data_IF_717079080276
#
_entry.id   IF_717079080276
#
_cell.length_a   1.000
_cell.length_b   1.000
_cell.length_c   1.000
_cell.angle_alpha   90.00
_cell.angle_beta   90.00
_cell.angle_gamma   90.00
#
_symmetry.space_group_name_H-M   'P 1'
#
loop_
_entity.id
_entity.type
_entity.pdbx_description
1 polymer ?
#
# COMPACT_ATOMS: atom_id res chain seq x y z
N UNK A 1 -10.47 -32.78 -21.01
CA UNK A 1 -11.78 -32.45 -19.98
C UNK A 1 -10.43 -32.20 -19.16
N UNK A 2 -9.59 -32.49 -18.39
CA UNK A 2 -8.89 -31.54 -17.67
C UNK A 2 -8.65 -30.09 -17.81
N UNK A 3 -8.68 -29.32 -19.43
CA UNK A 3 -8.86 -28.04 -19.19
C UNK A 3 -10.06 -27.27 -19.12
N UNK A 4 -11.39 -28.10 -18.89
CA UNK A 4 -12.54 -27.58 -18.91
C UNK A 4 -12.62 -27.69 -17.44
N UNK A 5 -12.61 -28.66 -16.79
CA UNK A 5 -12.77 -28.25 -15.06
C UNK A 5 -11.59 -27.66 -14.68
N UNK A 6 -10.49 -27.32 -15.14
CA UNK A 6 -9.61 -25.84 -14.30
C UNK A 6 -10.29 -24.76 -14.93
N UNK A 7 -10.81 -24.79 -16.01
CA UNK A 7 -11.64 -23.31 -15.85
C UNK A 7 -12.91 -23.10 -15.53
N UNK A 8 -13.44 -24.10 -15.02
CA UNK A 8 -14.45 -24.23 -14.26
C UNK A 8 -14.20 -23.66 -12.72
N UNK A 9 -13.45 -24.24 -12.24
CA UNK A 9 -12.36 -23.84 -11.07
C UNK A 9 -12.12 -22.24 -10.87
N UNK A 10 -11.25 -21.94 -11.94
CA UNK A 10 -10.90 -20.91 -11.98
C UNK A 10 -12.18 -19.40 -12.05
N UNK A 11 -13.14 -19.99 -12.67
CA UNK A 11 -13.97 -19.34 -12.97
C UNK A 11 -15.16 -19.38 -11.30
N UNK A 12 -14.98 -20.51 -10.70
CA UNK A 12 -15.44 -20.18 -9.36
C UNK A 12 -14.87 -19.59 -8.10
N UNK A 13 -13.87 -19.58 -8.49
CA UNK A 13 -12.64 -18.65 -8.00
C UNK A 13 -12.92 -17.40 -7.52
N UNK A 14 -12.91 -16.88 -8.64
CA UNK A 14 -13.00 -15.68 -9.74
C UNK A 14 -14.24 -14.99 -9.04
N UNK A 15 -15.75 -16.09 -9.41
CA UNK A 15 -16.45 -15.17 -8.47
C UNK A 15 -16.80 -15.40 -6.96
N UNK A 16 -16.17 -16.00 -6.34
CA UNK A 16 -15.78 -15.81 -5.16
C UNK A 16 -15.48 -14.91 -4.55
N UNK A 17 -14.21 -14.71 -5.20
CA UNK A 17 -13.30 -13.13 -4.60
C UNK A 17 -14.18 -12.23 -5.22
N UNK A 18 -14.97 -11.95 -6.20
CA UNK A 18 -15.81 -10.76 -6.66
C UNK A 18 -16.96 -10.77 -5.48
N UNK A 19 -17.59 -11.87 -5.39
CA UNK A 19 -18.47 -11.64 -4.05
C UNK A 19 -17.88 -11.50 -3.26
N UNK A 20 -16.55 -11.57 -2.75
CA UNK A 20 -16.08 -10.84 -1.27
C UNK A 20 -15.66 -9.68 -1.09
N UNK A 21 -15.62 -8.83 -2.45
CA UNK A 21 -14.57 -7.78 -2.73
C UNK A 21 -15.48 -6.48 -2.27
N UNK A 22 -16.68 -7.56 -3.34
CA UNK A 22 -17.97 -5.84 -4.31
C UNK A 22 -19.40 -6.89 -3.53
N UNK A 23 -19.60 -7.56 -3.54
CA UNK A 23 -20.64 -8.22 -3.01
C UNK A 23 -21.53 -9.04 -3.75
N UNK A 24 -22.28 -9.43 -3.62
CA UNK A 24 -22.81 -10.90 -4.36
C UNK A 24 -23.62 -10.75 -5.70
N UNK A 25 -22.92 -11.25 -6.33
CA UNK A 25 -22.95 -11.42 -7.67
C UNK A 25 -24.29 -12.33 -8.27
N UNK A 26 -24.95 -11.29 -8.65
CA UNK A 26 -26.68 -12.04 -9.00
C UNK A 26 -26.61 -12.53 -10.53
N UNK A 27 -26.11 -12.16 -11.65
CA UNK A 27 -25.64 -12.51 -12.89
C UNK A 27 -24.51 -12.60 -13.22
N UNK A 28 -23.65 -13.19 -13.82
CA UNK A 28 -22.44 -13.09 -14.36
C UNK A 28 -22.14 -12.45 -15.63
N UNK A 29 -22.87 -12.50 -16.45
CA UNK A 29 -23.48 -12.81 -17.71
C UNK A 29 -23.39 -11.39 -18.22
N UNK A 30 -24.03 -9.93 -17.20
CA UNK A 30 -24.22 -9.05 -16.98
C UNK A 30 -23.11 -7.86 -16.78
N UNK A 31 -22.19 -8.72 -16.56
CA UNK A 31 -20.92 -8.27 -16.72
C UNK A 31 -20.16 -7.65 -17.87
N UNK A 32 -20.29 -6.57 -18.26
CA UNK A 32 -19.48 -5.74 -19.13
C UNK A 32 -17.96 -5.68 -19.07
N UNK A 33 -17.50 -6.03 -20.27
CA UNK A 33 -15.89 -6.23 -19.90
C UNK A 33 -14.87 -4.58 -19.79
N UNK A 34 -14.80 -4.42 -18.68
CA UNK A 34 -14.41 -3.20 -19.05
C UNK A 34 -13.51 -2.49 -19.81
N UNK A 35 -13.53 -1.26 -20.35
CA UNK A 35 -12.46 -1.01 -21.39
C UNK A 35 -11.35 -0.24 -20.30
N UNK A 36 -10.23 -1.16 -20.79
CA UNK A 36 -9.03 -0.47 -19.49
C UNK A 36 -8.70 0.65 -19.82
N UNK A 37 -8.90 1.69 -19.46
CA UNK A 37 -8.52 3.59 -19.65
C UNK A 37 -7.01 2.83 -19.15
N UNK A 38 -6.22 2.79 -20.49
CA UNK A 38 -4.79 2.46 -20.34
C UNK A 38 -4.21 3.50 -19.55
N UNK A 39 -3.58 3.78 -18.33
CA UNK A 39 -2.99 5.10 -17.76
C UNK A 39 -1.95 5.35 -18.76
N UNK A 40 -1.46 6.49 -19.12
CA UNK A 40 -0.19 6.88 -19.51
C UNK A 40 1.14 6.23 -18.50
N UNK A 41 1.58 4.78 -19.54
CA UNK A 41 2.43 4.54 -18.82
C UNK A 41 4.13 5.53 -18.72
N UNK A 42 4.83 5.39 -17.90
CA UNK A 42 6.64 5.88 -18.14
C UNK A 42 7.02 5.75 -19.38
N UNK A 43 7.71 6.37 -20.06
CA UNK A 43 8.30 5.37 -21.07
C UNK A 43 9.74 4.93 -20.86
N UNK A 44 10.33 5.10 -19.32
CA UNK A 44 11.60 4.86 -19.06
C UNK A 44 11.31 4.11 -17.63
N UNK A 45 12.19 3.41 -17.05
CA UNK A 45 12.52 2.44 -16.03
C UNK A 45 12.63 3.69 -14.77
N UNK A 46 13.97 4.70 -14.95
CA UNK A 46 14.28 5.08 -13.75
C UNK A 46 12.92 6.52 -14.00
N UNK A 47 12.03 6.76 -14.74
CA UNK A 47 10.69 7.85 -14.88
C UNK A 47 9.78 6.77 -13.66
N UNK A 48 9.60 5.68 -13.83
CA UNK A 48 8.52 4.57 -12.77
C UNK A 48 9.15 4.77 -11.63
N UNK A 49 10.63 4.70 -11.60
CA UNK A 49 11.14 4.63 -10.16
C UNK A 49 10.82 6.17 -9.76
N UNK A 50 10.77 7.12 -10.13
CA UNK A 50 10.48 8.39 -9.84
C UNK A 50 9.46 9.09 -8.62
N UNK A 51 8.32 8.31 -9.71
CA UNK A 51 7.18 7.95 -10.06
C UNK A 51 6.26 7.65 -8.68
N UNK A 52 6.83 6.23 -8.77
CA UNK A 52 6.59 5.38 -7.70
C UNK A 52 7.07 6.06 -5.85
N UNK A 53 8.40 6.21 -6.45
CA UNK A 53 9.25 6.97 -4.76
C UNK A 53 7.90 7.82 -4.49
N UNK A 54 7.42 8.85 -5.05
CA UNK A 54 6.45 9.66 -4.72
C UNK A 54 5.18 9.63 -4.35
N UNK A 55 4.58 8.44 -5.26
CA UNK A 55 3.41 8.24 -4.83
C UNK A 55 3.29 6.74 -4.05
N UNK A 56 4.22 5.91 -4.04
CA UNK A 56 3.78 4.89 -3.25
C UNK A 56 3.52 4.86 -1.64
N UNK A 57 2.04 4.31 -0.99
CA UNK A 57 1.84 4.79 0.07
C UNK A 57 2.52 3.53 1.38
N UNK A 58 3.37 3.10 0.64
CA UNK A 58 3.88 2.01 1.81
C UNK A 58 5.32 2.92 2.24
N UNK A 59 6.04 3.72 0.97
CA UNK A 59 7.06 4.74 1.24
C UNK A 59 6.81 5.39 1.97
N UNK A 60 5.57 6.59 1.81
CA UNK A 60 4.95 7.22 2.53
C UNK A 60 4.79 7.30 4.11
N UNK A 61 4.27 6.41 4.28
CA UNK A 61 4.28 5.27 5.36
C UNK A 61 5.23 5.16 6.36
N UNK A 62 5.94 4.47 5.52
CA UNK A 62 7.34 4.37 6.40
C UNK A 62 8.30 5.78 6.47
N UNK A 63 8.44 6.99 5.74
CA UNK A 63 8.46 8.02 5.71
C UNK A 63 7.73 8.77 6.97
N UNK A 64 6.92 8.89 6.80
CA UNK A 64 5.95 9.28 8.32
C UNK A 64 6.48 8.24 9.57
N UNK A 65 6.18 7.21 9.53
CA UNK A 65 6.84 6.76 10.75
C UNK A 65 8.32 6.65 11.01
N UNK A 66 9.21 7.04 10.26
CA UNK A 66 10.54 7.63 10.57
C UNK A 66 10.64 9.06 11.32
N UNK A 67 9.46 9.99 10.46
CA UNK A 67 9.41 11.11 10.95
C UNK A 67 9.16 11.29 12.62
N UNK A 68 7.83 10.35 12.95
CA UNK A 68 7.42 10.09 14.15
C UNK A 68 8.03 9.77 15.47
N UNK A 69 9.01 8.62 14.63
CA UNK A 69 10.26 8.42 15.62
C UNK A 69 11.04 9.24 15.98
N UNK A 70 11.88 10.10 14.89
CA UNK A 70 12.43 11.62 15.61
C UNK A 70 12.01 12.32 16.54
N UNK A 71 10.33 12.49 16.24
CA UNK A 71 9.72 13.23 17.09
C UNK A 71 9.29 12.78 18.41
N UNK A 72 9.44 11.25 18.68
CA UNK A 72 9.48 10.40 20.01
C UNK A 72 11.10 10.70 20.92
N UNK A 73 12.11 10.88 19.76
CA UNK A 73 13.32 10.68 20.85
C UNK A 73 13.30 12.26 21.03
N UNK A 74 12.78 13.19 20.28
CA UNK A 74 12.57 14.85 20.86
C UNK A 74 12.36 14.49 22.22
N UNK A 75 10.90 13.96 22.02
CA UNK A 75 9.79 13.79 23.25
C UNK A 75 10.64 13.64 24.47
N UNK A 76 11.54 12.09 24.06
CA UNK A 76 12.03 11.98 25.54
C UNK A 76 12.94 12.41 26.19
N UNK A 77 13.82 13.60 24.90
CA UNK A 77 14.99 14.09 25.26
C UNK A 77 14.19 15.37 26.34
N UNK A 78 13.51 16.15 26.03
CA UNK A 78 12.29 16.82 26.87
C UNK A 78 12.24 16.43 28.24
N UNK A 79 11.68 15.14 27.98
CA UNK A 79 11.83 14.34 29.95
C UNK A 79 13.32 14.93 30.86
N UNK A 80 14.04 15.26 30.07
CA UNK A 80 15.37 15.59 31.06
C UNK A 80 15.48 17.07 31.15
N UNK A 81 14.14 18.24 30.56
CA UNK A 81 14.26 19.69 30.72
C UNK A 81 13.24 19.80 31.84
N UNK A 82 13.26 20.80 32.29
CA UNK A 82 12.30 21.13 33.41
C UNK A 82 11.21 21.31 32.17
N UNK A 83 10.07 21.32 32.82
CA UNK A 83 8.44 21.77 32.75
C UNK A 83 8.33 22.52 33.31
N UNK A 84 7.26 23.67 33.12
CA UNK A 84 6.77 24.58 33.84
C UNK A 84 5.17 24.86 33.47
N UNK A 85 4.01 24.45 34.41
CA UNK A 85 2.98 24.50 34.25
C UNK A 85 2.18 25.75 34.66
N UNK A 86 1.44 26.07 34.40
CA UNK A 86 0.41 27.32 34.85
C UNK A 86 -0.81 26.96 35.03
N UNK A 87 -2.00 26.97 36.61
CA UNK A 87 -3.29 26.31 36.44
C UNK A 87 -3.87 27.65 37.16
N UNK A 88 -4.91 27.36 36.49
CA UNK A 88 -6.07 28.72 36.96
C UNK A 88 -7.01 27.56 37.79
N UNK A 89 -7.29 27.47 39.12
CA UNK A 89 -8.31 26.87 39.43
C UNK A 89 -9.39 28.00 40.55
N UNK A 90 -11.07 27.76 39.80
CA UNK A 90 -11.90 28.28 40.05
C UNK A 90 -12.75 27.34 40.77
N UNK A 91 -13.10 27.51 42.29
CA UNK A 91 -14.09 26.63 42.98
C UNK A 91 -15.09 27.38 43.90
N UNK A 92 -16.55 27.18 43.55
CA UNK A 92 -17.21 28.11 44.55
C UNK A 92 -17.92 26.88 45.42
N UNK A 93 -17.93 27.17 46.41
CA UNK A 93 -18.78 25.72 47.35
C UNK A 93 -19.92 26.84 47.83
N UNK A 94 -21.51 26.00 48.33
CA UNK A 94 -21.92 26.81 48.44
C UNK A 94 -22.71 25.70 49.84
N UNK A 95 -23.11 26.43 51.24
CA UNK A 95 -23.65 25.57 52.20
C UNK A 95 -22.39 25.14 53.05
N UNK A 96 -21.24 25.24 53.24
CA UNK A 96 -20.28 24.60 54.14
C UNK A 96 -20.27 24.94 55.38
N UNK A 97 -21.26 25.55 56.00
CA UNK A 97 -21.42 25.55 57.13
C UNK A 97 -22.26 26.73 57.79
N UNK A 98 -22.98 26.16 59.21
CA UNK A 98 -24.29 27.26 59.74
C UNK A 98 -23.47 29.05 59.69
N UNK A 99 -22.29 29.16 59.30
CA UNK A 99 -21.94 31.06 59.62
C UNK A 99 -21.37 30.85 58.23
N UNK A 100 -21.08 30.33 57.44
CA UNK A 100 -20.51 30.51 55.82
C UNK A 100 -21.56 29.66 54.65
N UNK A 101 -22.06 30.45 54.48
CA UNK A 101 -23.33 30.27 53.40
C UNK A 101 -23.10 29.92 51.55
N UNK A 102 -21.66 30.33 51.42
CA UNK A 102 -21.52 30.57 50.22
C UNK A 102 -18.94 30.81 50.41
N UNK A 103 -18.89 30.25 49.30
CA UNK A 103 -16.96 30.45 49.48
C UNK A 103 -16.94 30.52 47.99
N UNK A 104 -16.13 31.34 47.62
CA UNK A 104 -15.71 31.57 46.10
C UNK A 104 -13.96 31.80 46.55
N UNK A 105 -13.30 30.78 45.59
CA UNK A 105 -11.91 30.69 45.97
C UNK A 105 -11.27 30.78 44.31
N UNK A 106 -10.42 31.50 44.30
CA UNK A 106 -9.88 31.83 43.19
C UNK A 106 -8.26 31.77 43.35
N UNK A 107 -8.02 30.58 42.48
CA UNK A 107 -5.83 30.15 42.89
C UNK A 107 -5.56 29.78 41.14
N UNK A 108 -4.21 30.47 41.60
CA UNK A 108 -3.27 30.95 39.92
C UNK A 108 -2.20 29.85 40.59
N UNK A 109 -1.81 29.15 40.15
CA UNK A 109 -0.50 28.10 40.51
C UNK A 109 0.21 28.21 39.14
N UNK A 110 1.56 28.81 39.67
CA UNK A 110 2.97 28.15 38.52
C UNK A 110 3.48 27.25 38.89
N UNK A 111 4.02 26.14 38.65
CA UNK A 111 4.59 25.31 39.39
C UNK A 111 5.77 24.73 38.12
N UNK A 112 6.83 24.76 38.57
CA UNK A 112 8.40 24.49 37.96
C UNK A 112 9.01 23.21 38.51
N UNK A 113 8.67 22.21 37.32
CA UNK A 113 9.37 21.11 38.17
C UNK A 113 10.80 20.50 37.28
N UNK A 114 11.96 19.88 37.62
CA UNK A 114 12.88 19.27 37.08
C UNK A 114 13.23 18.35 37.57
N UNK A 115 12.98 17.30 36.74
CA UNK A 115 13.28 15.89 37.04
C UNK A 115 15.06 15.69 37.07
N UNK A 116 15.94 16.14 37.61
CA UNK A 116 17.20 16.68 37.18
C UNK A 116 17.81 14.75 37.82
N UNK A 117 17.61 14.13 38.97
CA UNK A 117 17.78 12.48 39.08
C UNK A 117 16.11 11.48 38.78
N UNK A 118 16.44 10.49 38.15
CA UNK A 118 15.13 9.81 38.11
C UNK A 118 15.40 8.27 38.21
N UNK A 119 16.48 7.74 38.43
CA UNK A 119 17.44 7.00 38.65
C UNK A 119 17.60 6.03 37.67
N UNK A 120 18.00 6.52 36.95
CA UNK A 120 18.57 6.86 34.79
C UNK A 120 17.60 6.51 34.19
N UNK A 121 15.84 6.25 34.23
CA UNK A 121 15.12 5.99 34.08
C UNK A 121 15.05 6.96 32.57
N UNK A 122 14.87 8.35 32.82
CA UNK A 122 14.72 9.39 31.55
C UNK A 122 15.90 8.59 30.65
N UNK A 123 17.33 8.63 31.20
CA UNK A 123 18.36 8.48 30.12
C UNK A 123 17.91 6.75 29.80
N UNK A 124 17.61 6.29 29.92
CA UNK A 124 17.03 4.63 29.64
C UNK A 124 15.63 4.78 28.29
N UNK A 125 15.17 5.64 28.70
CA UNK A 125 13.89 5.94 27.80
C UNK A 125 14.74 6.89 26.39
N UNK A 126 15.14 7.38 26.66
CA UNK A 126 15.91 8.29 25.34
C UNK A 126 16.58 7.59 24.81
N UNK A 127 17.49 6.32 25.61
CA UNK A 127 18.37 5.37 24.69
C UNK A 127 17.55 4.47 23.50
N UNK A 128 16.23 4.16 24.60
CA UNK A 128 15.28 2.99 23.54
C UNK A 128 15.10 4.09 22.51
N UNK A 129 14.38 5.35 22.54
CA UNK A 129 13.75 5.77 21.53
C UNK A 129 14.94 6.19 20.19
N UNK A 130 16.18 6.42 20.84
CA UNK A 130 17.28 6.73 19.80
C UNK A 130 17.25 5.10 19.04
N UNK A 131 17.42 4.09 19.55
CA UNK A 131 17.32 2.46 19.00
C UNK A 131 16.08 2.65 17.95
N UNK A 132 15.03 2.87 18.26
CA UNK A 132 13.51 2.75 17.99
C UNK A 132 14.13 3.94 16.43
N UNK A 133 14.60 4.75 16.74
CA UNK A 133 14.60 6.17 15.61
C UNK A 133 15.54 5.60 14.61
N UNK A 134 16.72 4.94 15.22
CA UNK A 134 17.57 3.90 13.81
C UNK A 134 16.62 2.63 13.34
N UNK A 135 16.07 1.89 13.92
CA UNK A 135 15.52 0.70 13.46
C UNK A 135 14.54 1.50 12.28
N UNK A 136 13.67 2.68 12.90
CA UNK A 136 12.80 2.94 11.84
C UNK A 136 13.29 3.82 10.18
N UNK A 137 14.76 4.14 10.41
CA UNK A 137 15.95 4.84 9.52
C UNK A 137 16.25 3.15 8.59
N UNK A 138 16.84 2.41 9.37
CA UNK A 138 16.68 0.96 8.49
C UNK A 138 15.59 0.44 7.91
N UNK A 139 14.45 0.29 8.46
CA UNK A 139 13.16 0.21 7.52
C UNK A 139 12.90 0.84 6.50
N UNK A 140 12.88 2.23 6.99
CA UNK A 140 13.06 3.06 5.32
C UNK A 140 13.87 3.10 4.11
N UNK A 141 14.82 2.72 4.50
CA UNK A 141 16.20 2.25 3.89
C UNK A 141 15.94 1.36 3.09
N UNK A 142 15.17 -0.06 3.93
CA UNK A 142 15.00 -1.21 3.27
C UNK A 142 13.92 -1.20 2.13
N UNK A 143 12.23 -0.33 2.64
CA UNK A 143 11.28 -0.35 1.86
C UNK A 143 11.54 0.75 0.44
N UNK A 144 12.69 1.42 0.57
CA UNK A 144 13.13 2.59 -0.67
C UNK A 144 13.60 1.42 -1.63
N UNK A 145 14.68 0.46 -0.65
CA UNK A 145 15.22 -0.60 -1.84
C UNK A 145 14.43 -1.65 -2.40
N UNK A 146 13.42 -2.19 -1.60
CA UNK A 146 12.37 -3.06 -2.22
C UNK A 146 11.40 -2.21 -3.10
N UNK A 147 10.73 -1.33 -2.74
CA UNK A 147 10.22 -0.26 -4.04
C UNK A 147 10.90 -0.51 -5.39
N UNK A 148 12.22 0.19 -5.17
CA UNK A 148 13.11 -0.38 -6.47
C UNK A 148 13.11 -1.37 -7.57
N UNK A 149 13.34 -2.52 -6.40
CA UNK A 149 13.23 -3.63 -7.02
C UNK A 149 11.85 -4.23 -7.72
N UNK A 150 10.83 -3.86 -6.88
CA UNK A 150 9.41 -4.23 -7.37
C UNK A 150 9.28 -3.48 -8.31
N UNK A 151 9.25 -2.28 -8.66
CA UNK A 151 9.19 -1.33 -9.63
C UNK A 151 9.66 -2.15 -11.18
N UNK A 152 11.35 -2.36 -10.54
CA UNK A 152 12.03 -3.41 -12.14
C UNK A 152 11.61 -4.20 -12.09
N UNK A 153 11.33 -5.09 -11.55
CA UNK A 153 10.03 -6.31 -12.21
C UNK A 153 9.29 -6.39 -12.63
N UNK A 154 8.45 -5.17 -12.28
CA UNK A 154 7.05 -4.83 -12.60
C UNK A 154 7.67 -4.40 -14.19
N UNK A 155 8.25 -3.15 -14.12
CA UNK A 155 8.93 -3.26 -15.40
C UNK A 155 9.13 -4.24 -16.35
N UNK A 156 9.80 -5.25 -15.80
CA UNK A 156 10.74 -5.94 -16.77
C UNK A 156 9.52 -6.88 -17.44
N UNK A 157 8.44 -7.50 -16.40
CA UNK A 157 7.45 -8.22 -16.76
C UNK A 157 6.60 -7.79 -17.80
N UNK A 158 6.00 -6.10 -17.66
CA UNK A 158 5.31 -5.05 -18.66
C UNK A 158 6.33 -5.69 -20.26
N UNK A 159 7.22 -5.48 -20.43
CA UNK A 159 8.86 -5.86 -21.29
C UNK A 159 7.75 -7.45 -22.28
N UNK A 160 8.40 -8.16 -21.58
CA UNK A 160 8.14 -9.15 -21.68
C UNK A 160 6.73 -9.32 -21.96
N UNK A 161 5.41 -9.19 -21.73
CA UNK A 161 4.22 -9.38 -21.86
C UNK A 161 4.21 -8.57 -23.28
N UNK A 162 4.70 -7.51 -23.73
CA UNK A 162 4.34 -6.55 -25.00
C UNK A 162 5.10 -7.38 -25.79
N UNK A 163 6.37 -8.47 -25.29
CA UNK A 163 7.35 -8.91 -26.82
C UNK A 163 6.38 -10.24 -26.68
N UNK A 164 6.04 -10.91 -25.85
CA UNK A 164 4.77 -12.07 -25.86
C UNK A 164 3.60 -11.67 -26.87
N UNK A 165 2.86 -10.52 -26.82
CA UNK A 165 1.92 -10.08 -27.59
C UNK A 165 2.02 -9.81 -28.77
N UNK A 166 3.22 -9.39 -29.07
CA UNK A 166 3.75 -9.42 -30.66
C UNK A 166 4.31 -10.63 -31.11
N UNK A 167 4.61 -11.50 -30.28
CA UNK A 167 4.86 -12.80 -30.97
C UNK A 167 3.61 -14.10 -30.90
N UNK A 168 2.36 -13.58 -30.21
CA UNK A 168 1.28 -14.41 -30.43
C UNK A 168 0.42 -13.75 -31.44
N UNK A 169 0.52 -12.27 -31.67
CA UNK A 169 -0.22 -11.95 -33.08
C UNK A 169 0.41 -12.36 -34.40
N UNK A 170 2.04 -12.68 -34.40
CA UNK A 170 2.38 -13.14 -35.59
C UNK A 170 2.10 -14.53 -35.62
N UNK A 171 1.73 -15.20 -34.38
CA UNK A 171 1.91 -17.14 -34.98
C UNK A 171 0.19 -16.86 -35.32
N UNK A 172 -0.88 -16.33 -34.30
CA UNK A 172 -1.83 -15.71 -35.32
C UNK A 172 -2.40 -15.65 -36.24
N UNK A 173 -1.06 -14.54 -37.14
CA UNK A 173 -1.40 -13.86 -38.61
C UNK A 173 -1.04 -15.47 -39.04
N UNK A 174 0.42 -15.69 -38.87
CA UNK A 174 0.80 -17.04 -39.61
C UNK A 174 0.35 -18.21 -39.63
N UNK A 175 -1.07 -18.64 -38.55
CA UNK A 175 -1.74 -19.39 -38.51
C UNK A 175 -3.11 -19.47 -39.76
N UNK A 176 -3.70 -18.27 -39.42
CA UNK A 176 -4.64 -18.14 -40.42
C UNK A 176 -3.94 -17.90 -42.04
N UNK A 177 -2.79 -17.42 -42.37
CA UNK A 177 -2.58 -17.86 -43.43
C UNK A 177 -2.03 -19.13 -44.10
N UNK A 178 -1.57 -20.21 -42.76
CA UNK A 178 -1.39 -21.40 -43.54
C UNK A 178 -2.74 -21.97 -43.35
N UNK A 179 -3.86 -21.82 -42.49
CA UNK A 179 -5.20 -22.30 -42.81
C UNK A 179 -5.49 -21.94 -44.13
N UNK A 180 -5.99 -20.73 -44.66
CA UNK A 180 -6.08 -19.96 -45.74
C UNK A 180 -5.55 -20.94 -47.13
N UNK A 181 -4.35 -21.18 -46.86
CA UNK A 181 -3.92 -22.03 -48.19
C UNK A 181 -4.12 -23.29 -48.01
N UNK A 182 -4.23 -23.79 -46.96
CA UNK A 182 -5.05 -25.83 -46.73
C UNK A 182 -6.15 -25.27 -47.51
N UNK A 183 -6.94 -24.72 -47.05
CA UNK A 183 -8.51 -23.98 -47.39
C UNK A 183 -8.67 -24.47 -49.36
N UNK A 184 -7.57 -23.43 -50.00
CA UNK A 184 -7.50 -23.10 -50.93
C UNK A 184 -6.83 -24.33 -51.77
N UNK A 185 -6.06 -25.17 -51.15
CA UNK A 185 -5.74 -26.70 -51.49
C UNK A 185 -6.77 -27.80 -51.76
N UNK A 186 -7.40 -27.67 -50.55
CA UNK A 186 -8.40 -28.51 -50.71
C UNK A 186 -9.79 -28.33 -51.58
N UNK A 187 -9.85 -26.93 -51.90
CA UNK A 187 -10.99 -26.60 -52.87
C UNK A 187 -10.32 -27.08 -53.76
N UNK A 188 -9.23 -26.63 -54.67
CA UNK A 188 -8.69 -26.69 -56.18
C UNK A 188 -8.50 -28.20 -55.95
N UNK A 189 -8.51 -28.96 -55.45
CA UNK A 189 -8.95 -30.80 -55.75
C UNK A 189 -7.76 -31.64 -55.28
N UNK A 190 -6.78 -30.94 -54.95
CA UNK A 190 -5.06 -31.58 -54.17
C UNK A 190 -5.87 -32.80 -53.13
N UNK A 191 -4.77 -33.81 -53.59
CA UNK A 191 -5.16 -35.13 -52.27
C UNK A 191 -5.16 -34.53 -50.95
N UNK A 192 -5.28 -33.37 -50.51
CA UNK A 192 -5.72 -33.03 -48.73
C UNK A 192 -7.50 -33.89 -48.40
N UNK A 193 -6.79 -33.76 -47.40
CA UNK A 193 -8.04 -35.05 -46.61
C UNK A 193 -8.90 -33.81 -45.42
N UNK A 194 -9.83 -34.26 -45.46
CA UNK A 194 -10.97 -33.05 -44.39
C UNK A 194 -10.88 -33.04 -43.00
N UNK A 195 -9.84 -33.67 -42.64
CA UNK A 195 -8.88 -34.19 -41.69
C UNK A 195 -7.74 -33.19 -41.59
N UNK A 196 -7.45 -32.49 -42.45
CA UNK A 196 -6.52 -31.14 -42.35
C UNK A 196 -6.88 -30.26 -42.09
N UNK A 197 -8.12 -29.69 -42.48
CA UNK A 197 -9.05 -28.76 -42.86
C UNK A 197 -9.98 -28.01 -41.16
N UNK A 198 -10.18 -29.27 -40.35
CA UNK A 198 -10.56 -28.97 -39.14
C UNK A 198 -9.32 -28.55 -38.04
#
# INVERSE_FOLDING_TARGET
>A
QAKLIQAENDFLTSKLNYENIIGKLNDPELLDKSSIINPTLPEELESAIEISKKNNPDLIIAQLEYQQSKKDTTSAMSDLAPSATLSFDRSKSDDLSSTIDEREKDTLTATVTWPFYSGGKNYANLNKNKSLELQKNLLLDNMIKKNQTDVASAWSNYQSSQSLLSSVNAQVNAAEIANEGIVAEYNSGSDRTTLEVI
#
